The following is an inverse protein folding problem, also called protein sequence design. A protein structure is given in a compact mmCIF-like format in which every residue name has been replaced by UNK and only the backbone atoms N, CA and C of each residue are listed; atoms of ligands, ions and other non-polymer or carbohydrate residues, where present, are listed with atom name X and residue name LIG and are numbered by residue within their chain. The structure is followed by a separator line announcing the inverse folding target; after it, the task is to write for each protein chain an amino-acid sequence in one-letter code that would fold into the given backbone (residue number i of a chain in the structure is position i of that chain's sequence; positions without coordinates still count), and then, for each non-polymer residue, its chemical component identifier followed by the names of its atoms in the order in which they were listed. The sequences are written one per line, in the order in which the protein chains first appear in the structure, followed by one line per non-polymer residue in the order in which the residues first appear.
data_IF_805893327982
#
_entry.id   IF_805893327982
#
_cell.length_a   1.000
_cell.length_b   1.000
_cell.length_c   1.000
_cell.angle_alpha   90.00
_cell.angle_beta   90.00
_cell.angle_gamma   90.00
#
_symmetry.space_group_name_H-M   'P 1'
#
loop_
_entity.id
_entity.type
_entity.pdbx_description
1 polymer ?
#
# COMPACT_ATOMS: atom_id res chain seq x y z
N UNK A 1 -19.24 -17.65 -12.40
CA UNK A 1 -20.20 -17.09 -11.36
C UNK A 1 -19.37 -16.48 -10.76
N UNK A 2 -19.97 -14.97 -10.47
CA UNK A 2 -19.22 -13.90 -9.53
C UNK A 2 -18.47 -14.22 -8.43
N UNK A 3 -17.29 -13.64 -7.66
CA UNK A 3 -17.04 -13.89 -6.43
C UNK A 3 -17.95 -13.65 -5.51
N UNK A 4 -17.98 -14.30 -4.79
CA UNK A 4 -19.55 -13.90 -3.48
C UNK A 4 -19.07 -14.47 -2.06
N UNK A 5 -19.55 -13.63 -1.45
CA UNK A 5 -19.04 -13.85 0.28
C UNK A 5 -20.56 -13.94 0.85
N UNK A 6 -20.42 -14.84 1.79
CA UNK A 6 -21.73 -15.56 2.50
C UNK A 6 -21.46 -15.74 3.63
N UNK A 7 -22.12 -14.71 4.55
CA UNK A 7 -22.07 -15.20 6.12
C UNK A 7 -23.00 -15.61 6.58
N UNK A 8 -22.70 -16.96 7.24
CA UNK A 8 -23.71 -17.56 8.05
C UNK A 8 -23.77 -17.34 9.58
N UNK A 9 -24.78 -17.26 10.50
CA UNK A 9 -24.39 -17.13 12.10
C UNK A 9 -25.65 -18.60 12.43
N UNK A 10 -24.96 -19.54 12.94
CA UNK A 10 -25.19 -20.29 12.90
C UNK A 10 -26.04 -20.37 14.61
N UNK A 11 -27.14 -20.63 14.54
CA UNK A 11 -27.77 -21.06 16.28
C UNK A 11 -27.81 -22.46 16.66
N UNK A 12 -26.40 -22.86 16.94
CA UNK A 12 -26.49 -23.56 18.23
C UNK A 12 -25.06 -23.26 19.11
N UNK A 13 -25.65 -22.97 19.91
CA UNK A 13 -25.03 -22.98 21.12
C UNK A 13 -23.30 -22.49 22.19
N UNK A 14 -22.52 -22.51 20.56
CA UNK A 14 -20.97 -21.58 21.10
C UNK A 14 -21.34 -20.71 19.00
N UNK A 15 -20.53 -19.59 19.60
CA UNK A 15 -20.35 -18.61 18.60
C UNK A 15 -19.90 -19.13 17.67
N UNK A 16 -19.32 -19.87 16.76
CA UNK A 16 -18.52 -20.46 15.67
C UNK A 16 -19.00 -19.94 14.88
N UNK A 17 -18.95 -18.39 14.14
CA UNK A 17 -19.07 -17.86 12.85
C UNK A 17 -18.98 -18.52 11.59
N UNK A 18 -19.70 -19.19 11.17
CA UNK A 18 -19.38 -19.82 9.59
C UNK A 18 -19.10 -18.76 8.69
N UNK A 19 -17.89 -18.57 8.09
CA UNK A 19 -17.54 -18.14 7.05
C UNK A 19 -17.59 -18.63 6.02
N UNK A 20 -18.10 -18.42 5.07
CA UNK A 20 -18.14 -18.94 3.49
C UNK A 20 -17.51 -18.23 2.35
N UNK A 21 -16.23 -18.46 1.88
CA UNK A 21 -15.70 -17.45 0.66
C UNK A 21 -15.78 -18.52 -0.65
N UNK A 22 -16.21 -18.03 -2.00
CA UNK A 22 -16.04 -18.35 -2.79
C UNK A 22 -15.46 -17.39 -4.02
N UNK A 23 -14.41 -18.44 -4.52
CA UNK A 23 -13.39 -16.98 -5.53
C UNK A 23 -13.31 -18.02 -6.62
N UNK A 24 -13.49 -17.38 -7.78
CA UNK A 24 -13.52 -17.94 -9.39
C UNK A 24 -12.27 -17.88 -9.83
N UNK A 25 -11.67 -18.89 -10.38
CA UNK A 25 -9.64 -19.01 -10.56
C UNK A 25 -9.95 -19.36 -12.05
N UNK A 26 -10.13 -17.87 -12.80
CA UNK A 26 -9.90 -17.51 -14.43
C UNK A 26 -9.03 -18.32 -15.10
N UNK A 27 -8.91 -18.72 -16.55
CA UNK A 27 -7.66 -19.90 -16.59
C UNK A 27 -6.35 -20.13 -15.93
N UNK A 28 -7.10 -20.94 -15.18
CA UNK A 28 -5.94 -22.26 -14.43
C UNK A 28 -4.96 -22.43 -15.11
N UNK A 29 -5.29 -23.21 -16.09
CA UNK A 29 -4.08 -23.62 -16.75
C UNK A 29 -2.85 -22.82 -17.45
N UNK A 30 -2.90 -21.34 -17.19
CA UNK A 30 -1.91 -20.81 -18.06
C UNK A 30 -1.45 -19.93 -16.62
N UNK A 31 -1.69 -20.41 -15.38
CA UNK A 31 -1.02 -19.74 -14.06
C UNK A 31 0.20 -21.13 -13.82
N UNK A 32 1.39 -20.46 -14.43
CA UNK A 32 2.42 -20.89 -13.84
C UNK A 32 2.94 -20.33 -12.72
N UNK A 33 2.49 -19.86 -11.95
CA UNK A 33 2.82 -18.63 -10.91
C UNK A 33 1.94 -18.42 -9.51
N UNK A 34 2.07 -19.09 -8.60
CA UNK A 34 1.21 -18.66 -7.08
C UNK A 34 0.86 -17.66 -7.18
N UNK A 35 -0.59 -17.21 -6.58
CA UNK A 35 -1.37 -16.01 -6.56
C UNK A 35 -2.31 -16.17 -5.48
N UNK A 36 -2.76 -15.28 -4.99
CA UNK A 36 -3.42 -15.19 -3.77
C UNK A 36 -5.08 -14.71 -4.02
N UNK A 37 -6.06 -15.03 -3.14
CA UNK A 37 -7.56 -15.17 -3.97
C UNK A 37 -7.70 -13.62 -2.98
N UNK A 38 -8.82 -12.99 -3.69
CA UNK A 38 -9.23 -11.53 -3.13
C UNK A 38 -9.19 -11.78 -1.23
N UNK A 39 -9.10 -10.89 -0.66
CA UNK A 39 -9.23 -11.32 1.04
C UNK A 39 -10.47 -10.44 1.17
N UNK A 40 -10.63 -11.62 2.38
CA UNK A 40 -12.19 -12.21 3.14
C UNK A 40 -12.20 -11.95 4.53
N UNK A 41 -13.12 -11.48 4.96
CA UNK A 41 -13.45 -11.46 6.59
C UNK A 41 -13.97 -12.02 7.25
N UNK A 42 -13.40 -13.53 8.01
CA UNK A 42 -13.51 -14.04 8.71
C UNK A 42 -13.17 -14.21 10.28
N UNK A 43 -14.04 -14.30 11.41
CA UNK A 43 -13.74 -14.60 13.02
C UNK A 43 -12.82 -13.09 12.87
N UNK A 44 -13.19 -12.09 12.70
CA UNK A 44 -12.44 -10.70 12.91
C UNK A 44 -10.95 -10.63 12.47
N UNK A 45 -10.84 -11.61 11.09
CA UNK A 45 -9.42 -11.27 10.37
C UNK A 45 -9.39 -11.31 9.24
N UNK A 46 -9.05 -10.30 8.57
CA UNK A 46 -9.18 -10.44 6.41
C UNK A 46 -8.30 -11.86 6.06
N UNK A 47 -8.17 -12.57 5.56
CA UNK A 47 -8.42 -13.75 5.34
C UNK A 47 -7.77 -14.12 3.76
N UNK A 48 -6.84 -14.59 3.51
CA UNK A 48 -6.56 -15.22 2.11
C UNK A 48 -6.66 -16.24 1.34
N UNK A 49 -6.90 -16.99 0.30
CA UNK A 49 -6.56 -18.30 0.11
C UNK A 49 -5.08 -18.40 -0.87
N UNK A 50 -3.89 -18.52 -0.50
CA UNK A 50 -3.09 -18.93 -1.57
C UNK A 50 -3.01 -19.97 -2.74
N UNK A 51 -3.04 -20.59 -3.76
CA UNK A 51 -2.92 -20.93 -4.77
C UNK A 51 -2.03 -20.93 -5.22
N UNK A 52 -1.40 -22.62 -5.45
CA UNK A 52 -0.01 -22.88 -5.90
C UNK A 52 -0.60 -23.69 -7.18
N UNK A 53 -0.35 -23.70 -8.42
CA UNK A 53 0.09 -24.81 -9.45
C UNK A 53 1.43 -25.47 -8.98
N UNK A 54 1.38 -26.63 -8.87
CA UNK A 54 2.58 -27.43 -8.81
C UNK A 54 2.33 -28.99 -10.15
N UNK A 55 2.82 -28.94 -11.19
CA UNK A 55 3.21 -29.92 -11.95
C UNK A 55 2.01 -30.97 -11.86
N UNK A 56 0.67 -30.48 -12.02
CA UNK A 56 -0.53 -31.24 -12.32
C UNK A 56 -1.02 -31.68 -10.92
N UNK A 57 -0.69 -30.91 -9.47
CA UNK A 57 -1.27 -31.03 -8.13
C UNK A 57 -1.87 -28.90 -8.38
N UNK A 58 -2.68 -29.15 -7.37
CA UNK A 58 -2.79 -27.83 -7.13
C UNK A 58 -3.00 -27.59 -5.28
N UNK A 59 -2.15 -27.05 -4.63
CA UNK A 59 -2.21 -26.79 -3.54
C UNK A 59 -2.87 -25.43 -2.98
N UNK A 60 -3.63 -25.96 -2.05
CA UNK A 60 -4.78 -24.23 -1.18
C UNK A 60 -3.89 -24.26 -0.01
N UNK A 61 -3.66 -23.12 0.56
CA UNK A 61 -3.22 -22.75 1.77
C UNK A 61 -4.21 -21.58 2.50
N UNK A 62 -4.50 -21.35 3.61
CA UNK A 62 -5.07 -20.59 4.14
C UNK A 62 -4.17 -19.57 4.94
N UNK A 63 -4.57 -18.01 4.31
CA UNK A 63 -3.49 -17.23 5.07
C UNK A 63 -4.17 -16.32 5.93
N UNK A 64 -3.87 -15.52 6.29
CA UNK A 64 -4.63 -14.24 7.02
C UNK A 64 -3.59 -12.79 6.55
N UNK A 65 -4.15 -11.84 6.31
CA UNK A 65 -3.30 -10.82 5.67
C UNK A 65 -3.35 -9.74 7.11
N UNK A 66 -2.62 -8.99 6.61
CA UNK A 66 -2.36 -7.63 7.74
C UNK A 66 -2.12 -8.45 9.21
N UNK A 67 -1.35 -8.95 9.87
CA UNK A 67 -1.51 -9.33 11.34
C UNK A 67 -1.02 -8.25 11.83
N UNK A 68 -0.79 -6.91 11.27
CA UNK A 68 -0.72 -5.58 12.23
C UNK A 68 -1.51 -5.16 12.91
N UNK A 69 -1.62 -4.98 14.78
CA UNK A 69 -2.43 -4.32 15.27
C UNK A 69 -3.39 -6.06 16.23
N UNK A 70 -2.82 -6.99 16.18
CA UNK A 70 -3.29 -8.03 17.39
C UNK A 70 -2.16 -7.30 18.24
N UNK A 71 -2.97 -6.72 19.12
CA UNK A 71 -2.31 -6.60 21.05
C UNK A 71 -1.77 -8.34 21.16
N UNK A 72 -0.24 -7.48 22.24
CA UNK A 72 0.10 -8.46 22.76
C UNK A 72 -0.88 -9.59 23.28
N UNK A 73 -0.98 -11.09 22.31
CA UNK A 73 -1.99 -11.50 23.62
C UNK A 73 -3.15 -12.91 22.94
N UNK A 74 -3.10 -12.26 21.26
CA UNK A 74 -4.17 -13.10 20.68
C UNK A 74 -3.43 -14.34 19.94
N UNK A 75 -4.62 -15.22 19.47
CA UNK A 75 -4.47 -16.65 18.87
C UNK A 75 -5.63 -16.79 18.16
N UNK A 76 -5.21 -17.08 17.04
CA UNK A 76 -5.97 -16.93 15.93
C UNK A 76 -6.25 -18.61 15.69
N UNK A 77 -7.53 -19.24 16.11
CA UNK A 77 -7.94 -20.89 15.99
C UNK A 77 -8.92 -20.63 14.30
N UNK A 78 -8.63 -21.08 13.34
CA UNK A 78 -9.10 -21.19 12.19
C UNK A 78 -9.92 -23.04 12.50
N UNK A 79 -10.83 -23.16 11.95
CA UNK A 79 -11.56 -24.46 11.60
C UNK A 79 -11.97 -24.54 9.97
N UNK A 80 -11.38 -24.81 9.13
CA UNK A 80 -11.40 -24.71 7.59
C UNK A 80 -11.43 -26.02 6.90
N UNK A 81 -12.13 -25.65 5.97
CA UNK A 81 -11.94 -26.54 4.76
C UNK A 81 -12.39 -26.50 3.32
N UNK A 82 -11.34 -27.05 2.27
CA UNK A 82 -11.57 -26.51 1.24
C UNK A 82 -12.13 -27.39 -0.13
N UNK A 83 -13.35 -26.34 -0.80
CA UNK A 83 -13.95 -27.46 -1.51
C UNK A 83 -13.83 -26.54 -2.86
N UNK A 84 -13.77 -27.66 -4.20
CA UNK A 84 -12.98 -27.25 -4.97
C UNK A 84 -14.85 -27.61 -6.22
N UNK A 85 -15.70 -26.53 -6.71
CA UNK A 85 -16.61 -26.40 -7.78
C UNK A 85 -16.06 -26.55 -8.79
N UNK A 86 -16.93 -27.28 -10.20
CA UNK A 86 -16.76 -27.12 -11.17
C UNK A 86 -17.59 -26.05 -11.83
N UNK A 87 -18.11 -25.53 -12.86
CA UNK A 87 -18.81 -24.27 -13.70
C UNK A 87 -19.92 -24.55 -13.22
N UNK A 88 -20.52 -25.53 -13.00
CA UNK A 88 -22.02 -25.80 -12.90
C UNK A 88 -22.69 -25.40 -11.22
N UNK A 89 -21.26 -25.44 -10.38
CA UNK A 89 -21.12 -25.20 -8.94
C UNK A 89 -21.71 -26.62 -8.10
N UNK A 90 -21.25 -27.72 -8.88
CA UNK A 90 -21.17 -29.03 -8.79
C UNK A 90 -19.92 -29.54 -8.07
N UNK A 91 -19.01 -29.67 -6.66
CA UNK A 91 -18.66 -30.19 -6.15
C UNK A 91 -17.96 -31.34 -6.73
N UNK A 92 -16.83 -31.21 -7.17
CA UNK A 92 -15.46 -32.11 -7.56
C UNK A 92 -14.61 -32.50 -6.43
N UNK A 93 -14.35 -31.45 -5.26
CA UNK A 93 -13.58 -31.93 -4.52
C UNK A 93 -14.06 -31.22 -2.92
N UNK A 94 -13.94 -32.45 -1.83
CA UNK A 94 -13.61 -31.52 -0.43
C UNK A 94 -13.03 -32.51 0.22
N UNK A 95 -12.11 -31.10 0.82
CA UNK A 95 -10.84 -31.76 1.91
C UNK A 95 -11.40 -31.74 2.88
N UNK A 96 -10.56 -32.85 3.73
CA UNK A 96 -10.99 -32.92 5.58
C UNK A 96 -10.90 -31.47 6.10
N UNK A 97 -11.14 -31.27 7.13
CA UNK A 97 -11.51 -30.30 8.16
C UNK A 97 -9.83 -30.42 8.48
N UNK A 98 -9.12 -28.94 8.17
CA UNK A 98 -7.95 -29.21 8.54
C UNK A 98 -8.33 -27.68 10.13
N UNK A 99 -7.65 -27.87 11.30
CA UNK A 99 -7.57 -26.69 12.38
C UNK A 99 -6.21 -26.10 11.84
N UNK A 100 -6.02 -25.06 11.53
CA UNK A 100 -5.03 -24.17 12.04
C UNK A 100 -4.91 -23.40 12.99
N UNK A 101 -4.06 -23.49 13.76
CA UNK A 101 -3.43 -22.82 15.19
C UNK A 101 -1.95 -22.18 14.80
N UNK A 102 -2.46 -20.13 14.70
CA UNK A 102 -1.41 -19.63 14.43
C UNK A 102 -0.69 -19.91 16.18
N UNK A 103 0.24 -20.29 17.09
CA UNK A 103 0.49 -20.43 18.14
C UNK A 103 1.22 -19.10 18.42
N UNK A 104 1.73 -18.03 19.28
CA UNK A 104 2.49 -17.38 19.75
C UNK A 104 4.01 -17.66 18.98
N UNK A 105 4.54 -17.07 17.97
CA UNK A 105 5.93 -16.90 17.54
C UNK A 105 6.18 -15.51 18.51
N UNK A 106 6.87 -15.45 19.28
CA UNK A 106 7.61 -14.30 20.18
C UNK A 106 8.28 -13.11 19.89
N UNK A 107 8.06 -13.70 18.02
CA UNK A 107 8.83 -12.65 17.49
C UNK A 107 10.53 -13.02 17.56
N UNK A 108 10.84 -13.70 17.78
CA UNK A 108 12.43 -14.23 17.97
C UNK A 108 12.27 -15.61 17.15
N UNK A 109 11.31 -16.11 17.17
CA UNK A 109 11.15 -17.25 16.26
C UNK A 109 12.03 -17.04 14.58
N UNK A 110 13.13 -17.38 14.38
CA UNK A 110 13.55 -17.49 12.66
C UNK A 110 12.91 -18.60 11.71
N UNK A 111 12.52 -18.51 10.57
CA UNK A 111 12.10 -19.09 9.70
C UNK A 111 13.08 -18.87 8.20
N UNK A 112 13.51 -20.02 7.66
CA UNK A 112 14.10 -19.98 6.37
C UNK A 112 13.21 -19.90 5.42
N UNK A 113 13.29 -18.89 4.69
CA UNK A 113 12.36 -18.54 3.10
C UNK A 113 14.26 -18.31 2.03
N UNK A 114 14.22 -19.25 1.44
CA UNK A 114 15.16 -19.68 0.28
C UNK A 114 16.81 -19.44 0.59
N UNK A 115 16.83 -19.94 1.95
CA UNK A 115 17.93 -19.91 2.30
C UNK A 115 18.38 -18.51 3.20
N UNK A 116 17.44 -17.93 3.38
CA UNK A 116 17.45 -16.95 4.38
C UNK A 116 17.24 -16.86 5.55
N UNK A 117 16.97 -16.86 6.67
CA UNK A 117 16.74 -16.95 8.04
C UNK A 117 15.91 -15.00 8.32
N UNK A 118 14.67 -15.73 8.35
CA UNK A 118 13.98 -14.57 8.88
C UNK A 118 12.94 -14.46 10.11
N UNK A 119 13.37 -13.08 10.54
CA UNK A 119 12.10 -13.24 12.02
C UNK A 119 10.46 -13.49 11.54
N UNK A 120 9.97 -14.42 12.37
CA UNK A 120 8.15 -14.35 11.86
C UNK A 120 7.53 -13.28 11.74
N UNK A 121 7.93 -12.31 12.07
CA UNK A 121 7.23 -10.97 11.61
C UNK A 121 7.48 -10.50 10.64
N UNK A 122 8.43 -10.73 9.74
CA UNK A 122 8.80 -10.63 8.33
C UNK A 122 8.59 -11.38 7.26
N UNK A 123 8.05 -12.88 7.52
CA UNK A 123 8.29 -14.24 7.18
C UNK A 123 7.20 -13.65 5.79
N UNK A 124 5.96 -13.19 6.08
CA UNK A 124 5.09 -12.66 4.90
C UNK A 124 5.58 -11.56 3.95
N UNK A 125 6.42 -10.67 4.04
CA UNK A 125 7.23 -9.84 3.61
C UNK A 125 7.92 -9.88 2.45
N UNK A 126 8.76 -11.37 3.02
CA UNK A 126 9.86 -11.95 2.47
C UNK A 126 9.55 -12.82 1.37
N UNK A 127 8.17 -13.48 1.71
CA UNK A 127 7.51 -14.29 1.22
C UNK A 127 7.12 -13.65 0.01
N UNK A 128 6.40 -12.05 -0.10
CA UNK A 128 5.92 -11.81 -1.23
C UNK A 128 6.45 -11.27 -2.16
N UNK A 129 7.89 -11.03 -1.24
CA UNK A 129 9.51 -10.17 -1.73
C UNK A 129 9.97 -10.95 -2.91
N UNK A 130 9.95 -12.67 -2.51
CA UNK A 130 10.87 -13.35 -3.58
C UNK A 130 9.52 -13.76 -4.52
N UNK A 131 7.92 -14.25 -3.87
CA UNK A 131 7.05 -14.38 -5.30
C UNK A 131 7.02 -13.12 -6.20
N UNK A 132 7.49 -11.80 -6.38
CA UNK A 132 7.31 -10.93 -6.91
C UNK A 132 8.81 -10.68 -7.45
N UNK A 133 9.98 -11.02 -7.41
CA UNK A 133 11.12 -11.19 -7.69
C UNK A 133 12.34 -12.50 -7.66
N UNK A 134 11.56 -13.17 -7.94
CA UNK A 134 12.08 -14.72 -7.92
C UNK A 134 13.68 -14.52 -7.22
N UNK A 135 14.78 -13.94 -8.40
CA UNK A 135 15.74 -14.01 -8.94
C UNK A 135 16.57 -12.78 -7.92
N UNK A 136 15.57 -11.85 -6.73
CA UNK A 136 16.56 -11.31 -5.97
C UNK A 136 17.70 -11.41 -5.61
N UNK A 137 18.06 -12.71 -5.08
CA UNK A 137 18.89 -12.68 -4.20
C UNK A 137 19.92 -14.00 -4.69
N UNK A 138 19.80 -14.30 -6.25
CA UNK A 138 20.63 -15.13 -6.96
C UNK A 138 22.15 -14.88 -6.73
N UNK A 139 22.05 -13.66 -6.88
CA UNK A 139 23.84 -12.82 -6.58
C UNK A 139 24.31 -12.89 -5.11
N UNK A 140 23.31 -13.47 -4.02
CA UNK A 140 24.12 -12.21 -2.93
C UNK A 140 25.36 -13.48 -2.41
N UNK A 141 26.22 -13.42 -1.91
CA UNK A 141 27.47 -13.79 -1.78
C UNK A 141 27.46 -13.56 -0.06
N UNK A 142 26.97 -13.40 0.91
CA UNK A 142 27.80 -13.46 2.34
C UNK A 142 26.78 -14.61 2.52
N UNK A 143 28.11 -15.08 3.19
CA UNK A 143 27.70 -16.04 4.15
C UNK A 143 27.94 -16.21 5.53
N UNK A 144 26.32 -16.67 6.26
CA UNK A 144 26.71 -16.10 7.90
C UNK A 144 24.77 -15.92 8.40
N UNK A 145 24.48 -16.66 9.16
CA UNK A 145 22.98 -16.57 9.12
C UNK A 145 22.42 -15.54 10.04
N UNK A 146 23.28 -15.06 10.90
CA UNK A 146 23.13 -12.88 11.13
C UNK A 146 23.04 -12.32 10.05
N UNK A 147 24.20 -12.15 9.22
CA UNK A 147 24.54 -11.16 7.79
C UNK A 147 22.90 -11.48 7.04
N UNK A 148 22.51 -12.48 6.41
CA UNK A 148 21.49 -12.73 5.64
C UNK A 148 20.38 -11.94 6.33
N UNK A 149 20.00 -12.45 7.47
CA UNK A 149 18.84 -11.96 8.17
C UNK A 149 19.13 -10.13 8.11
N UNK A 150 20.38 -9.57 8.29
CA UNK A 150 20.53 -8.46 8.87
C UNK A 150 20.17 -7.09 6.95
N UNK A 151 20.67 -8.18 5.76
CA UNK A 151 20.70 -7.65 4.97
C UNK A 151 19.58 -7.50 3.94
N UNK A 152 18.53 -9.02 4.35
CA UNK A 152 17.28 -8.93 4.27
C UNK A 152 16.14 -7.72 5.22
N UNK A 153 16.48 -7.61 6.25
CA UNK A 153 15.95 -6.75 7.39
C UNK A 153 16.22 -5.51 6.70
N UNK A 154 17.53 -5.07 6.22
CA UNK A 154 17.75 -3.38 5.68
C UNK A 154 17.28 -3.78 3.91
N UNK A 155 17.15 -4.49 3.18
CA UNK A 155 16.20 -4.59 2.28
C UNK A 155 14.47 -4.09 2.37
N UNK A 156 14.08 -5.42 3.36
CA UNK A 156 12.49 -4.53 3.86
C UNK A 156 12.16 -3.68 4.58
N UNK A 157 13.19 -2.55 5.32
CA UNK A 157 13.04 -1.15 5.63
C UNK A 157 13.67 0.03 4.63
N UNK A 158 14.42 -0.46 3.61
CA UNK A 158 14.09 0.21 2.33
C UNK A 158 12.99 0.74 1.55
N UNK A 159 12.62 -0.89 1.24
CA UNK A 159 10.98 -0.90 0.83
C UNK A 159 10.10 -0.01 1.41
N UNK A 160 10.12 0.00 2.75
CA UNK A 160 8.86 0.36 3.60
C UNK A 160 8.84 1.88 3.52
N UNK A 161 10.68 2.45 3.44
CA UNK A 161 10.91 3.69 3.58
C UNK A 161 10.16 4.48 2.07
N UNK A 162 10.47 3.89 1.33
CA UNK A 162 10.50 4.40 -0.30
C UNK A 162 8.56 3.79 0.04
N UNK A 163 7.49 3.66 0.64
CA UNK A 163 6.29 3.78 0.17
C UNK A 163 5.96 5.08 0.86
N UNK A 164 6.70 6.00 1.44
CA UNK A 164 6.08 7.32 1.93
C UNK A 164 6.08 8.38 0.77
N UNK A 165 5.20 9.44 1.02
CA UNK A 165 4.70 9.97 -0.05
C UNK A 165 6.23 10.77 -0.73
N UNK A 166 6.56 10.96 -1.72
CA UNK A 166 7.96 12.01 -2.23
C UNK A 166 8.08 12.93 -1.43
N UNK A 167 7.18 14.13 -1.35
CA UNK A 167 7.47 15.56 -0.64
C UNK A 167 7.76 15.09 0.95
N UNK A 168 7.70 14.05 1.61
CA UNK A 168 8.06 13.53 2.83
C UNK A 168 9.19 13.27 3.23
N UNK A 169 10.17 12.96 2.39
CA UNK A 169 11.69 12.71 2.28
C UNK A 169 12.58 14.59 2.40
N UNK A 170 13.44 14.10 2.90
CA UNK A 170 14.44 15.23 2.90
C UNK A 170 15.54 14.19 2.06
N UNK A 171 16.44 15.32 1.49
CA UNK A 171 17.59 15.13 0.78
C UNK A 171 18.54 14.03 1.48
N UNK A 172 19.19 14.18 2.41
CA UNK A 172 19.67 13.24 3.45
C UNK A 172 18.95 11.74 3.46
N UNK A 173 17.62 11.75 3.49
CA UNK A 173 17.17 10.54 3.63
C UNK A 173 17.39 10.09 1.99
N UNK A 174 17.10 10.67 1.39
CA UNK A 174 17.52 10.10 -0.19
C UNK A 174 18.79 10.07 -0.55
N UNK A 175 19.81 10.37 0.38
CA UNK A 175 20.61 10.39 -0.20
C UNK A 175 21.14 8.81 0.87
N UNK A 176 20.54 8.68 1.96
CA UNK A 176 20.92 7.40 2.97
C UNK A 176 20.23 6.12 2.07
N UNK A 177 18.96 6.20 1.63
CA UNK A 177 18.58 5.60 0.29
C UNK A 177 19.30 5.17 -0.24
N UNK A 178 19.68 5.98 -0.96
CA UNK A 178 20.42 5.70 -1.93
C UNK A 178 22.32 4.65 -1.79
N UNK A 179 22.42 5.07 -0.42
CA UNK A 179 23.58 4.54 -0.12
C UNK A 179 23.21 3.22 0.25
N UNK A 180 22.16 2.74 1.10
CA UNK A 180 21.87 1.66 1.55
C UNK A 180 21.83 0.51 0.65
N UNK A 181 20.74 0.96 -0.79
CA UNK A 181 20.41 0.54 -1.87
C UNK A 181 21.58 -0.15 -2.48
N UNK A 182 22.73 0.98 -2.43
CA UNK A 182 24.36 0.66 -3.52
C UNK A 182 24.76 -0.64 -2.33
N UNK A 183 24.81 -0.47 -1.03
CA UNK A 183 25.18 -1.70 0.07
C UNK A 183 24.60 -2.70 -0.24
N UNK A 184 23.16 -2.53 -0.26
CA UNK A 184 22.50 -4.18 -0.80
C UNK A 184 22.90 -5.15 -2.03
N UNK A 185 23.07 -3.46 -3.09
CA UNK A 185 23.48 -4.36 -4.35
C UNK A 185 24.90 -4.46 -4.65
N UNK A 186 25.83 -4.24 -3.82
CA UNK A 186 27.02 -5.02 -3.40
C UNK A 186 27.21 -6.12 -2.93
N UNK A 187 26.43 -6.13 -1.92
CA UNK A 187 26.31 -7.87 -1.10
C UNK A 187 25.65 -8.61 -2.38
N UNK A 188 24.99 -8.18 -3.42
CA UNK A 188 24.50 -9.56 -4.44
C UNK A 188 23.54 -9.56 -5.09
N UNK A 189 22.15 -8.45 -4.15
CA UNK A 189 21.09 -8.38 -4.92
C UNK A 189 20.46 -7.67 -5.97
N UNK A 190 19.63 -8.36 -6.36
CA UNK A 190 19.38 -7.45 -7.93
C UNK A 190 18.46 -7.00 -7.50
N UNK A 191 18.60 -5.54 -7.72
CA UNK A 191 17.78 -4.11 -7.38
C UNK A 191 17.44 -3.10 -8.52
N UNK A 192 17.57 -3.58 -9.69
CA UNK A 192 17.38 -2.60 -10.57
C UNK A 192 15.84 -1.88 -11.02
N UNK A 193 15.06 -2.83 -10.41
CA UNK A 193 13.47 -2.26 -10.57
C UNK A 193 13.60 -0.95 -9.32
N UNK A 194 14.40 -1.36 -7.83
CA UNK A 194 14.50 -0.41 -6.32
C UNK A 194 15.02 0.75 -6.92
N UNK A 195 16.25 0.51 -7.64
CA UNK A 195 16.89 2.05 -8.09
C UNK A 195 16.28 3.10 -8.74
N UNK A 196 15.28 2.40 -9.94
CA UNK A 196 14.26 2.90 -10.93
C UNK A 196 13.26 3.71 -10.10
N UNK A 197 12.57 2.97 -9.01
CA UNK A 197 11.69 3.40 -8.31
C UNK A 197 12.49 4.74 -6.97
N UNK A 198 13.55 4.59 -6.82
CA UNK A 198 14.26 5.31 -5.75
C UNK A 198 14.44 6.62 -6.89
N UNK A 199 14.97 6.48 -8.21
CA UNK A 199 15.40 7.69 -8.99
C UNK A 199 13.46 8.74 -8.83
N UNK A 200 13.00 7.61 -9.76
CA UNK A 200 11.28 8.20 -9.75
C UNK A 200 10.79 8.76 -8.42
N UNK A 201 11.05 8.43 -7.07
CA UNK A 201 10.61 9.17 -5.82
C UNK A 201 11.35 10.70 -5.94
N UNK A 202 12.68 10.42 -6.46
CA UNK A 202 13.74 11.72 -6.15
C UNK A 202 13.10 12.58 -7.06
N UNK A 203 12.82 12.27 -8.39
CA UNK A 203 12.70 13.29 -9.42
C UNK A 203 10.82 13.92 -8.97
N UNK A 204 10.12 12.82 -8.29
CA UNK A 204 8.86 13.46 -8.29
C UNK A 204 8.97 14.53 -7.41
N UNK A 205 9.76 14.43 -6.01
CA UNK A 205 10.00 15.13 -5.20
C UNK A 205 10.25 16.62 -5.80
N UNK A 206 11.34 16.47 -6.83
CA UNK A 206 12.40 17.64 -7.04
C UNK A 206 10.78 18.88 -7.46
N UNK A 207 10.24 17.57 -8.94
CA UNK A 207 9.51 18.58 -9.32
C UNK A 207 8.06 19.18 -8.09
N UNK A 208 7.31 18.22 -7.37
CA UNK A 208 6.41 18.97 -6.25
C UNK A 208 6.88 20.19 -5.90
N UNK A 209 8.21 20.43 -5.39
CA UNK A 209 8.91 21.61 -4.88
C UNK A 209 8.69 22.53 -5.64
N UNK A 210 9.17 22.13 -7.11
CA UNK A 210 9.20 23.36 -7.72
C UNK A 210 7.62 24.11 -7.82
N UNK A 211 7.07 23.05 -8.22
CA UNK A 211 5.83 23.50 -8.55
C UNK A 211 5.01 23.92 -6.87
N UNK A 212 5.05 23.59 -5.99
CA UNK A 212 4.78 24.10 -4.70
C UNK A 212 5.43 25.88 -4.72
N UNK A 213 6.84 25.78 -5.03
CA UNK A 213 7.34 27.31 -5.29
C UNK A 213 6.25 28.54 -6.18
N UNK A 214 5.89 27.65 -7.33
CA UNK A 214 5.40 28.52 -8.63
C UNK A 214 3.71 28.74 -8.01
N UNK A 215 3.24 28.23 -7.27
CA UNK A 215 1.99 28.03 -6.45
C UNK A 215 1.80 29.08 -5.55
N UNK A 216 2.87 29.04 -4.32
CA UNK A 216 2.80 30.05 -3.62
C UNK A 216 3.09 31.43 -4.49
N UNK A 217 4.06 31.89 -5.57
CA UNK A 217 4.15 32.84 -6.26
C UNK A 217 2.96 33.20 -6.47
N UNK A 218 2.18 32.52 -7.08
CA UNK A 218 1.27 32.86 -7.66
C UNK A 218 0.18 33.46 -6.93
N UNK A 219 -0.33 32.66 -5.53
CA UNK A 219 -1.17 33.38 -4.49
C UNK A 219 -0.41 34.36 -3.81
N UNK A 220 0.69 35.04 -4.13
CA UNK A 220 0.94 36.13 -3.49
C UNK A 220 0.77 37.30 -5.09
N UNK A 221 1.10 36.65 -5.82
CA UNK A 221 0.18 37.66 -6.77
C UNK A 221 -1.16 37.78 -6.46
N UNK A 222 -2.13 37.08 -6.56
CA UNK A 222 -3.51 37.02 -6.37
C UNK A 222 -3.58 37.91 -5.39
N UNK A 223 -3.37 37.98 -4.01
CA UNK A 223 -3.44 39.15 -3.20
C UNK A 223 -3.40 40.06 -3.42
N UNK A 224 -2.03 40.10 -4.05
CA UNK A 224 -1.64 41.83 -4.58
C UNK A 224 -2.79 42.72 -5.37
N UNK A 225 -2.99 41.94 -6.11
CA UNK A 225 -3.97 42.00 -7.62
C UNK A 225 -5.53 42.07 -6.87
N UNK A 226 -5.71 41.42 -5.44
CA UNK A 226 -6.64 41.44 -4.93
C UNK A 226 -6.73 43.02 -4.49
N UNK A 227 -5.94 43.30 -3.55
CA UNK A 227 -5.50 44.43 -3.18
C UNK A 227 -5.97 45.89 -3.98
N UNK A 228 -4.80 45.82 -5.19
CA UNK A 228 -5.04 46.77 -6.38
C UNK A 228 -6.59 46.86 -7.05
N UNK A 229 -7.31 45.86 -6.87
CA UNK A 229 -8.69 45.74 -7.87
C UNK A 229 -9.71 46.68 -6.74
N UNK A 230 -9.30 46.52 -5.65
CA UNK A 230 -10.14 47.09 -4.43
C UNK A 230 -10.05 49.22 -4.72
N UNK A 231 -8.35 48.98 -4.72
CA UNK A 231 -8.12 50.22 -4.67
C UNK A 231 -8.61 51.06 -5.77
N UNK A 232 -8.31 50.48 -7.16
CA UNK A 232 -8.92 51.20 -8.29
C UNK A 232 -10.66 51.08 -8.54
N UNK A 233 -11.35 50.38 -8.08
CA UNK A 233 -12.98 50.30 -7.62
C UNK A 233 -13.47 51.50 -6.80
N UNK A 234 -12.51 51.57 -5.55
CA UNK A 234 -12.68 53.04 -4.91
C UNK A 234 -12.76 54.43 -5.44
N UNK A 235 -11.72 54.51 -6.32
CA UNK A 235 -11.33 55.68 -7.08
C UNK A 235 -12.48 55.62 -8.67
N UNK A 236 -13.07 54.59 -8.91
CA UNK A 236 -13.99 54.36 -10.12
C UNK A 236 -14.99 55.36 -9.28
N UNK A 237 -15.45 54.70 -8.39
CA UNK A 237 -16.69 55.27 -7.26
C UNK A 237 -16.75 56.73 -7.15
N UNK A 238 -15.44 57.29 -6.73
CA UNK A 238 -14.94 58.57 -6.37
C UNK A 238 -15.24 59.56 -7.65
N UNK A 239 -14.74 59.57 -8.81
CA UNK A 239 -15.27 59.73 -10.21
C UNK A 239 -16.25 59.95 -10.37
N UNK A 240 -16.97 58.51 -10.44
CA UNK A 240 -18.26 58.24 -10.55
C UNK A 240 -19.22 59.61 -9.69
N UNK A 241 -19.11 59.66 -8.49
CA UNK A 241 -19.77 60.57 -7.38
C UNK A 241 -19.47 62.06 -8.18
N UNK A 242 -17.96 62.27 -8.31
CA UNK A 242 -17.37 63.66 -8.65
C UNK A 242 -18.16 64.35 -10.22
N UNK A 243 -18.25 63.17 -11.06
CA UNK A 243 -19.24 63.71 -12.26
C UNK A 243 -20.47 63.57 -11.88
N UNK A 244 -21.33 63.16 -10.86
CA UNK A 244 -22.56 62.94 -11.00
C UNK A 244 -22.29 64.66 -10.45
N UNK A 245 -21.88 65.24 -9.49
CA UNK A 245 -21.99 66.54 -8.81
C UNK A 245 -21.76 67.80 -9.58
N UNK A 246 -20.67 67.59 -10.54
CA UNK A 246 -20.59 68.54 -11.77
C UNK A 246 -21.51 68.70 -13.15
N UNK A 247 -22.48 67.49 -13.14
CA UNK A 247 -23.56 67.12 -13.98
C UNK A 247 -25.15 68.22 -13.17
N UNK A 248 -24.93 68.66 -11.93
CA UNK A 248 -26.51 68.95 -11.81
C UNK A 248 -26.63 70.20 -11.81
N UNK A 249 -27.89 70.89 -12.75
CA UNK A 249 -28.02 72.02 -12.40
C UNK A 249 -27.61 73.12 -11.87
N UNK A 250 -27.27 74.27 -11.39
CA UNK A 250 -27.12 75.28 -10.56
C UNK A 250 -28.52 75.51 -10.01
N UNK A 251 -28.69 75.77 -8.47
CA UNK A 251 -30.37 76.18 -7.69
C UNK A 251 -30.41 77.65 -8.37
N UNK A 252 -31.48 77.91 -8.47
CA UNK A 252 -31.88 79.31 -8.22
C UNK A 252 -31.43 80.26 -7.25
N UNK A 253 -31.08 79.96 -5.91
CA UNK A 253 -30.65 80.88 -4.86
C UNK A 253 -29.08 80.61 -5.40
N UNK A 254 -28.26 79.66 -5.88
CA UNK A 254 -26.88 79.63 -6.17
C UNK A 254 -26.27 81.24 -7.53
N UNK A 255 -27.78 81.36 -8.15
CA UNK A 255 -27.20 81.99 -9.29
C UNK A 255 -28.11 83.27 -9.01
N UNK A 256 -28.19 83.80 -7.82
CA UNK A 256 -29.11 85.08 -7.71
C UNK A 256 -28.25 85.71 -6.25
#
# INVERSE_FOLDING_TARGET
MGNHMQNSISHKGNHELLTIFTFEINNFSQKKASFMSPTFLGGGCEWYVLVQPDGGYLSLYLGVQHPKSFLTGWRTRASYRFVLLNQSGKELYRAAVKVAEEGYLTGKEMFEIKGFEVPSSQVVSVSQLFMKHPDIATGFKLNGKGLKTAYMSLLLSLIETLRRPPLSFSDIELSKANSTLRELTEAGFKLDWLKKKLEEVSLKRKNAVDDGSRVKQVEERIKILKVTLSDLKDELQFEKTRSAAANQPLSFDDIV
#
